data_IF_489611859779
#
_entry.id   IF_489611859779
#
_cell.length_a   1.000
_cell.length_b   1.000
_cell.length_c   1.000
_cell.angle_alpha   90.00
_cell.angle_beta   90.00
_cell.angle_gamma   90.00
#
_symmetry.space_group_name_H-M   'P 1'
#
loop_
_entity.id
_entity.type
_entity.pdbx_description
1 polymer ?
#
# COMPACT_ATOMS: atom_id res chain seq x y z
N UNK A 1 -10.66 -4.71 7.49
CA UNK A 1 -9.45 -4.83 7.77
C UNK A 1 -8.82 -3.79 8.52
N UNK A 2 -8.47 -3.79 9.85
CA UNK A 2 -7.06 -2.61 10.07
C UNK A 2 -5.98 -2.45 9.25
N UNK A 3 -5.93 -1.51 8.43
CA UNK A 3 -4.34 -0.78 8.20
C UNK A 3 -3.88 0.19 7.92
N UNK A 4 -2.54 -0.02 8.20
CA UNK A 4 -1.46 0.83 8.34
C UNK A 4 -0.57 0.84 7.42
N UNK A 5 -0.13 2.09 7.35
CA UNK A 5 0.33 2.51 5.92
C UNK A 5 1.90 3.44 6.29
N UNK A 6 2.49 2.79 5.48
CA UNK A 6 4.21 3.39 5.86
C UNK A 6 4.52 3.92 4.69
N UNK A 7 5.58 4.60 4.44
CA UNK A 7 5.68 5.96 3.17
C UNK A 7 7.44 6.30 3.30
N UNK A 8 8.05 5.81 2.30
CA UNK A 8 9.35 6.40 2.17
C UNK A 8 9.87 6.79 0.61
N UNK A 9 9.65 8.43 0.95
CA UNK A 9 10.21 9.49 -0.23
C UNK A 9 11.79 9.31 -0.41
N UNK A 10 12.31 8.71 -1.80
CA UNK A 10 13.42 9.15 -2.22
C UNK A 10 13.45 9.49 -3.34
N UNK A 11 14.42 10.30 -4.09
CA UNK A 11 14.85 10.90 -5.49
C UNK A 11 14.35 9.98 -6.44
N UNK A 12 14.86 8.99 -6.53
CA UNK A 12 14.10 8.20 -7.64
C UNK A 12 12.66 7.39 -7.73
N UNK A 13 12.49 6.95 -6.62
CA UNK A 13 11.17 6.57 -5.96
C UNK A 13 10.16 6.44 -4.78
N UNK A 14 9.24 6.08 -4.45
CA UNK A 14 8.12 5.95 -3.84
C UNK A 14 7.98 5.05 -3.31
N UNK A 15 8.57 4.56 -2.09
CA UNK A 15 8.33 3.08 -1.84
C UNK A 15 6.75 3.37 -0.88
N UNK A 16 5.98 2.35 -0.97
CA UNK A 16 4.42 2.50 0.27
C UNK A 16 4.31 1.03 0.57
N UNK A 17 4.49 0.85 1.67
CA UNK A 17 3.90 -0.21 2.60
C UNK A 17 2.88 -0.17 3.48
N UNK A 18 1.64 -1.03 3.07
CA UNK A 18 0.71 -1.03 3.53
C UNK A 18 0.32 -2.70 4.59
N UNK A 19 -0.01 -2.92 5.84
CA UNK A 19 0.16 -3.26 6.93
C UNK A 19 -1.64 -3.91 7.26
N UNK A 20 -1.70 -5.17 7.17
CA UNK A 20 -3.39 -5.58 8.10
C UNK A 20 -2.67 -5.65 9.77
N UNK A 21 -1.49 -5.34 10.43
CA UNK A 21 -1.29 -5.29 11.41
C UNK A 21 0.09 -3.80 11.75
N UNK A 22 0.10 -3.73 13.03
CA UNK A 22 1.04 -2.82 13.59
C UNK A 22 2.21 -3.14 13.73
N UNK A 23 3.42 -2.79 12.83
CA UNK A 23 4.86 -2.91 12.16
C UNK A 23 5.58 -2.10 13.09
N UNK A 24 5.10 -1.29 14.08
CA UNK A 24 6.05 -0.01 14.21
C UNK A 24 6.55 1.02 13.64
N UNK A 25 6.13 0.77 12.05
CA UNK A 25 6.66 1.87 11.16
C UNK A 25 5.68 2.51 10.61
N UNK A 26 4.07 1.80 10.40
CA UNK A 26 3.17 2.93 9.82
C UNK A 26 2.37 3.75 10.24
N UNK A 27 1.61 4.49 9.65
CA UNK A 27 0.21 5.18 10.69
C UNK A 27 -1.12 4.75 10.33
N UNK A 28 -1.21 4.78 11.43
CA UNK A 28 -3.06 3.66 11.40
C UNK A 28 -3.70 4.55 10.68
N UNK A 29 -4.58 3.95 9.49
CA UNK A 29 -5.47 4.28 8.86
C UNK A 29 -7.02 4.07 8.71
N UNK A 30 -7.01 2.96 10.06
CA UNK A 30 -8.19 2.24 10.60
C UNK A 30 -8.77 1.44 10.36
N UNK A 31 -10.21 0.95 10.08
CA UNK A 31 -10.60 -0.37 9.84
C UNK A 31 -11.16 0.34 8.22
N UNK A 32 -10.17 -0.33 7.56
CA UNK A 32 -11.24 -0.29 5.95
C UNK A 32 -11.77 -1.12 5.30
N UNK A 33 -12.77 -1.20 4.51
CA UNK A 33 -13.84 -2.72 3.79
C UNK A 33 -12.50 -2.35 2.24
N UNK A 34 -13.13 -3.45 1.97
CA UNK A 34 -11.91 -4.10 0.40
C UNK A 34 -12.25 -3.14 -0.58
N UNK A 35 -13.17 -2.52 -0.89
CA UNK A 35 -13.61 -1.87 -1.80
C UNK A 35 -12.63 -0.21 -1.49
N UNK A 36 -12.38 0.16 -0.23
CA UNK A 36 -11.49 1.51 -0.20
C UNK A 36 -10.64 0.88 0.30
N UNK A 37 -9.80 0.02 0.13
CA UNK A 37 -8.22 -0.64 0.18
C UNK A 37 -8.09 -1.05 -1.06
N UNK A 38 -8.76 -1.36 -1.63
CA UNK A 38 -8.67 -1.43 -3.45
C UNK A 38 -8.59 -0.13 -4.11
N UNK A 39 -9.11 1.06 -3.64
CA UNK A 39 -9.01 2.33 -3.67
C UNK A 39 -7.92 2.80 -3.73
N UNK A 40 -7.67 2.63 -2.15
CA UNK A 40 -5.89 3.11 -2.11
C UNK A 40 -5.05 2.71 -2.68
N UNK A 41 -4.69 1.27 -2.86
CA UNK A 41 -3.66 0.75 -3.48
C UNK A 41 -3.70 1.33 -4.91
N UNK A 42 -4.78 1.40 -5.55
CA UNK A 42 -4.68 2.14 -7.26
C UNK A 42 -4.31 4.17 -6.82
N UNK A 43 -4.64 4.37 -5.73
CA UNK A 43 -4.18 6.03 -6.01
C UNK A 43 -2.61 5.98 -5.69
N UNK A 44 -2.14 4.86 -4.79
CA UNK A 44 -0.50 4.59 -4.81
C UNK A 44 -0.17 4.15 -5.76
N UNK A 45 -0.85 3.27 -6.65
CA UNK A 45 -0.31 2.55 -8.12
C UNK A 45 -1.24 2.48 -8.71
N UNK A 46 -1.10 3.22 -10.17
CA UNK A 46 -2.65 2.96 -10.77
C UNK A 46 -2.11 1.63 -12.06
N UNK A 47 -1.10 1.16 -12.39
CA UNK A 47 -0.72 0.05 -13.20
C UNK A 47 -0.91 -0.89 -12.35
N UNK A 48 -1.03 -0.96 -10.68
CA UNK A 48 -1.30 -2.64 -10.36
C UNK A 48 -2.00 -3.52 -10.80
N UNK A 49 -1.95 -4.83 -10.59
CA UNK A 49 -3.12 -5.71 -10.83
C UNK A 49 -4.12 -5.87 -9.66
N UNK A 50 -5.06 -4.80 -9.15
CA UNK A 50 -5.68 -4.66 -8.28
C UNK A 50 -6.34 -6.05 -7.48
N UNK A 51 -6.61 -7.29 -7.87
CA UNK A 51 -7.22 -8.31 -7.21
C UNK A 51 -5.57 -9.07 -6.50
N UNK A 52 -4.86 -9.29 -7.45
CA UNK A 52 -3.40 -9.88 -6.91
C UNK A 52 -3.09 -8.88 -5.68
N UNK A 53 -2.54 -7.44 -5.88
CA UNK A 53 -2.49 -6.83 -4.82
C UNK A 53 -3.30 -6.54 -3.60
N UNK A 54 -4.48 -6.75 -3.45
CA UNK A 54 -5.32 -6.89 -2.56
C UNK A 54 -5.23 -8.56 -1.78
N UNK A 55 -5.55 -9.18 -2.42
CA UNK A 55 -4.85 -10.69 -2.07
C UNK A 55 -3.78 -11.23 -1.66
N UNK A 56 -2.64 -10.37 -2.19
CA UNK A 56 -1.60 -10.51 -1.60
C UNK A 56 -1.56 -9.56 0.01
N UNK A 57 -1.77 -8.21 -0.04
CA UNK A 57 -2.28 -7.88 1.22
C UNK A 57 -2.93 -8.54 2.34
N UNK A 58 -4.32 -8.91 1.96
CA UNK A 58 -5.21 -9.94 2.74
C UNK A 58 -4.69 -11.40 3.34
N UNK A 59 -3.82 -12.12 2.04
CA UNK A 59 -3.15 -13.21 2.46
C UNK A 59 -2.23 -12.92 3.58
N UNK A 60 -0.92 -12.03 3.48
CA UNK A 60 0.57 -12.05 3.72
C UNK A 60 0.56 -11.31 4.90
N UNK A 61 -0.74 -10.14 4.59
CA UNK A 61 -0.64 -9.10 5.89
C UNK A 61 0.08 -7.67 5.78
N UNK A 62 0.84 -7.60 4.56
CA UNK A 62 1.43 -7.07 4.10
C UNK A 62 1.45 -6.92 2.11
N UNK A 63 1.55 -5.63 2.20
CA UNK A 63 1.79 -5.30 0.14
C UNK A 63 2.95 -4.19 0.25
N UNK A 64 4.61 -4.22 0.22
CA UNK A 64 4.84 -3.46 -0.93
C UNK A 64 4.64 -2.77 -2.25
N UNK A 65 4.63 -1.04 -2.37
CA UNK A 65 4.37 -0.86 -3.33
C UNK A 65 5.61 0.10 -4.03
N UNK A 66 6.00 -0.09 -4.64
CA UNK A 66 7.43 0.98 -5.71
C UNK A 66 6.64 1.62 -6.64
N UNK A 67 6.99 2.45 -6.11
CA UNK A 67 6.34 3.74 -7.49
C UNK A 67 7.79 4.60 -7.94
N UNK A 68 8.19 4.36 -9.18
CA UNK A 68 9.14 5.11 -9.87
C UNK A 68 8.99 6.27 -10.17
N UNK A 69 9.14 7.18 -9.96
CA UNK A 69 9.50 8.22 -10.36
C UNK A 69 10.01 7.97 -11.92
N UNK A 70 8.54 9.05 -12.43
CA UNK A 70 9.69 9.20 -14.23
C UNK A 70 10.77 10.01 -14.49
N UNK A 71 11.36 9.84 -14.82
CA UNK A 71 12.62 11.24 -14.90
C UNK A 71 12.40 11.87 -15.70
N UNK A 72 12.19 13.10 -15.55
CA UNK A 72 11.86 14.58 -16.15
C UNK A 72 12.60 14.44 -17.52
#
# INVERSE_FOLDING_TARGET
>A
MTIWKYQEEKETHLLVKLYKEDHGEGEYLGDLDEESIKKLILEIKPDVKIDQAYGTLAYFGMLPLLVFKKKR
#
